data_IF_984536054549
#
_entry.id   IF_984536054549
#
_cell.length_a   1.000
_cell.length_b   1.000
_cell.length_c   1.000
_cell.angle_alpha   90.00
_cell.angle_beta   90.00
_cell.angle_gamma   90.00
#
_symmetry.space_group_name_H-M   'P 1'
#
loop_
_entity.id
_entity.type
_entity.pdbx_description
1 polymer ?
#
# COMPACT_ATOMS: atom_id res chain seq x y z
N UNK A 1 -25.76 -42.15 -13.68
CA UNK A 1 -26.98 -40.87 -14.29
C UNK A 1 -26.17 -39.44 -13.88
N UNK A 2 -25.79 -38.71 -14.87
CA UNK A 2 -24.87 -37.32 -15.05
C UNK A 2 -25.84 -36.12 -14.64
N UNK A 3 -25.51 -35.62 -13.45
CA UNK A 3 -25.84 -33.85 -13.87
C UNK A 3 -24.42 -33.17 -13.98
N UNK A 4 -24.13 -32.80 -15.31
CA UNK A 4 -23.21 -31.83 -15.58
C UNK A 4 -23.52 -31.11 -15.45
N UNK A 5 -23.37 -29.77 -14.32
CA UNK A 5 -23.62 -28.24 -14.55
C UNK A 5 -22.54 -27.19 -15.31
N UNK A 6 -23.50 -27.37 -16.49
CA UNK A 6 -23.49 -26.40 -17.59
C UNK A 6 -23.21 -25.05 -17.20
N UNK A 7 -22.14 -24.79 -16.30
CA UNK A 7 -22.01 -23.18 -16.08
C UNK A 7 -21.78 -22.64 -17.44
N UNK A 8 -22.64 -21.60 -18.05
CA UNK A 8 -22.51 -20.92 -19.04
C UNK A 8 -20.83 -20.10 -18.92
N UNK A 9 -19.58 -20.43 -19.72
CA UNK A 9 -18.45 -19.56 -19.71
C UNK A 9 -18.70 -18.27 -19.99
N UNK A 10 -19.07 -17.13 -19.23
CA UNK A 10 -19.15 -15.89 -19.36
C UNK A 10 -17.99 -15.42 -18.86
N UNK A 11 -16.72 -14.78 -19.21
CA UNK A 11 -16.06 -13.61 -18.50
C UNK A 11 -16.63 -13.08 -17.49
N UNK A 12 -16.52 -13.19 -16.06
CA UNK A 12 -16.85 -12.16 -14.96
C UNK A 12 -16.13 -11.02 -15.77
N UNK A 13 -16.98 -10.04 -15.40
CA UNK A 13 -17.39 -8.67 -15.33
C UNK A 13 -16.15 -8.27 -14.45
N UNK A 14 -15.41 -7.13 -14.66
CA UNK A 14 -14.65 -6.41 -13.56
C UNK A 14 -14.97 -6.08 -12.51
N UNK A 15 -16.61 -6.21 -12.11
CA UNK A 15 -17.63 -5.52 -11.44
C UNK A 15 -17.13 -6.70 -10.32
N UNK A 16 -17.73 -7.89 -11.25
CA UNK A 16 -17.92 -9.69 -10.22
C UNK A 16 -17.08 -10.05 -9.71
N UNK A 17 -15.20 -9.83 -10.54
CA UNK A 17 -14.61 -10.53 -9.92
C UNK A 17 -13.80 -9.52 -8.37
N UNK A 18 -14.53 -8.25 -8.01
CA UNK A 18 -14.20 -7.02 -7.63
C UNK A 18 -14.87 -7.39 -6.38
N UNK A 19 -16.04 -8.19 -6.39
CA UNK A 19 -16.81 -8.77 -5.30
C UNK A 19 -16.48 -9.67 -5.07
N UNK A 20 -16.17 -10.80 -5.95
CA UNK A 20 -15.91 -12.12 -5.24
C UNK A 20 -14.54 -11.85 -4.71
N UNK A 21 -13.29 -11.26 -4.49
CA UNK A 21 -12.15 -10.70 -4.09
C UNK A 21 -12.24 -9.42 -2.80
N UNK A 22 -13.52 -9.20 -2.27
CA UNK A 22 -13.95 -8.59 -1.29
C UNK A 22 -13.38 -7.04 -1.27
N UNK A 23 -13.54 -6.87 -2.67
CA UNK A 23 -12.22 -5.54 -3.00
C UNK A 23 -13.49 -3.93 -3.22
N UNK A 24 -14.47 -4.83 -2.83
CA UNK A 24 -15.86 -3.75 -2.55
C UNK A 24 -16.35 -2.91 -1.74
N UNK A 25 -15.60 -2.91 -0.42
CA UNK A 25 -16.33 -2.77 0.93
C UNK A 25 -14.83 -1.59 0.52
N UNK A 26 -13.77 -1.47 0.53
CA UNK A 26 -12.84 -0.20 0.93
C UNK A 26 -12.83 0.71 -0.25
N UNK A 27 -13.26 0.39 -1.74
CA UNK A 27 -13.48 1.49 -2.64
C UNK A 27 -14.10 2.84 -2.76
N UNK A 28 -15.26 2.58 -1.47
CA UNK A 28 -16.46 3.27 -1.29
C UNK A 28 -15.59 3.80 -0.43
N UNK A 29 -15.02 3.97 0.74
CA UNK A 29 -14.38 4.61 2.00
C UNK A 29 -13.22 4.97 0.97
N UNK A 30 -12.56 4.73 0.37
CA UNK A 30 -11.08 5.15 -0.33
C UNK A 30 -11.60 6.38 -1.75
N UNK A 31 -12.89 6.27 -2.11
CA UNK A 31 -13.40 6.98 -3.04
C UNK A 31 -13.67 8.43 -2.02
N UNK A 32 -14.29 7.89 -1.11
CA UNK A 32 -15.27 8.86 0.06
C UNK A 32 -13.73 9.63 0.45
N UNK A 33 -12.77 9.71 0.76
CA UNK A 33 -11.75 9.72 1.70
C UNK A 33 -10.42 10.63 0.34
N UNK A 34 -10.74 10.30 -0.78
CA UNK A 34 -9.61 10.37 -1.56
C UNK A 34 -9.85 11.00 -2.69
N UNK A 35 -11.00 10.77 -3.10
CA UNK A 35 -11.27 10.94 -4.45
C UNK A 35 -11.63 11.72 -5.52
N UNK A 36 -11.34 12.80 -4.31
CA UNK A 36 -11.38 14.45 -5.53
C UNK A 36 -10.05 14.70 -5.13
N UNK A 37 -8.58 13.79 -5.16
CA UNK A 37 -7.64 13.94 -5.00
C UNK A 37 -6.97 13.54 -6.24
N UNK A 38 -5.95 14.90 -6.95
CA UNK A 38 -5.15 14.21 -8.32
C UNK A 38 -4.51 13.26 -8.01
N UNK A 39 -3.68 12.81 -6.70
CA UNK A 39 -3.14 11.40 -6.28
C UNK A 39 -4.05 10.15 -6.75
N UNK A 40 -5.18 10.77 -6.12
CA UNK A 40 -6.56 9.47 -6.58
C UNK A 40 -6.53 9.21 -8.08
N UNK A 41 -6.68 10.11 -8.46
CA UNK A 41 -6.84 10.08 -10.04
C UNK A 41 -5.67 9.86 -11.03
N UNK A 42 -4.49 9.91 -10.37
CA UNK A 42 -2.98 9.67 -10.90
C UNK A 42 -3.15 8.29 -10.61
N UNK A 43 -3.26 7.48 -9.88
CA UNK A 43 -3.30 6.42 -8.88
C UNK A 43 -4.02 5.27 -10.12
N UNK A 44 -5.28 5.97 -9.83
CA UNK A 44 -6.73 5.04 -10.93
C UNK A 44 -5.68 5.32 -12.31
N UNK A 45 -5.92 6.21 -12.93
CA UNK A 45 -4.98 6.02 -14.56
C UNK A 45 -3.83 4.70 -15.01
N UNK A 46 -3.60 5.21 -13.77
CA UNK A 46 -1.95 4.11 -13.87
C UNK A 46 -1.87 2.67 -13.23
N UNK A 47 -2.86 2.58 -12.74
CA UNK A 47 -3.26 1.06 -12.22
C UNK A 47 -4.05 0.52 -13.53
N UNK A 48 -4.92 1.32 -13.42
CA UNK A 48 -6.25 0.87 -14.87
C UNK A 48 -5.28 -0.12 -16.03
N UNK A 49 -3.68 0.09 -16.20
CA UNK A 49 -3.33 -0.56 -17.74
C UNK A 49 -2.22 -1.29 -16.63
N UNK A 50 -2.13 -1.58 -15.38
CA UNK A 50 -1.76 -2.33 -14.94
C UNK A 50 -1.84 -3.76 -14.97
N UNK A 51 -0.79 -5.01 -15.34
CA UNK A 51 -1.19 -6.34 -15.23
C UNK A 51 -1.01 -7.11 -14.01
N UNK A 52 -0.87 -8.30 -13.60
CA UNK A 52 -1.27 -9.40 -12.80
C UNK A 52 0.77 -8.65 -12.60
N UNK A 53 1.41 -8.97 -13.15
CA UNK A 53 2.59 -9.08 -13.23
C UNK A 53 3.39 -7.81 -12.39
N UNK A 54 2.50 -6.44 -13.13
CA UNK A 54 3.32 -5.25 -12.68
C UNK A 54 2.75 -5.07 -11.21
N UNK A 55 1.13 -5.69 -10.92
CA UNK A 55 1.06 -5.26 -9.49
C UNK A 55 1.76 -6.39 -8.47
N UNK A 56 2.86 -7.49 -8.76
CA UNK A 56 3.67 -8.22 -8.27
C UNK A 56 5.13 -7.33 -8.20
N UNK A 57 5.42 -6.82 -9.07
CA UNK A 57 6.81 -6.13 -8.83
C UNK A 57 6.02 -5.09 -8.06
N UNK A 58 5.34 -3.79 -7.84
CA UNK A 58 4.82 -2.86 -6.94
C UNK A 58 4.63 -3.17 -5.56
N UNK A 59 4.54 -4.86 -5.40
CA UNK A 59 4.33 -5.52 -4.40
C UNK A 59 5.66 -5.61 -3.67
N UNK A 60 6.88 -6.47 -4.22
CA UNK A 60 7.87 -6.45 -4.08
C UNK A 60 8.91 -5.52 -4.05
N UNK A 61 8.63 -4.21 -4.39
CA UNK A 61 9.21 -2.66 -4.46
C UNK A 61 8.95 -2.31 -2.96
N UNK A 62 7.31 -2.67 -2.78
CA UNK A 62 6.92 -2.33 -1.28
C UNK A 62 7.46 -2.71 0.10
N UNK A 63 7.95 -4.31 -0.39
CA UNK A 63 8.28 -5.44 0.69
C UNK A 63 9.84 -4.80 1.03
N UNK A 64 10.41 -4.19 -0.15
CA UNK A 64 11.71 -4.36 0.20
C UNK A 64 11.81 -2.81 0.67
N UNK A 65 11.23 -1.84 0.63
CA UNK A 65 11.08 -0.42 1.12
C UNK A 65 11.14 -1.09 2.53
N UNK A 66 9.62 -1.99 3.16
CA UNK A 66 9.57 -1.94 4.53
C UNK A 66 10.39 -2.83 5.29
N UNK A 67 11.11 -3.33 4.36
CA UNK A 67 12.36 -4.34 5.16
C UNK A 67 13.26 -3.19 5.65
N UNK A 68 13.39 -2.49 4.99
CA UNK A 68 14.73 -0.92 5.24
C UNK A 68 14.46 -0.52 6.69
N UNK A 69 13.03 -0.84 6.95
CA UNK A 69 12.73 -0.14 8.44
C UNK A 69 12.26 -1.57 9.20
N UNK A 70 12.15 -2.64 8.79
CA UNK A 70 12.31 -3.66 9.71
C UNK A 70 13.90 -4.02 9.94
N UNK A 71 15.17 -3.94 9.35
CA UNK A 71 16.14 -4.00 9.70
C UNK A 71 16.72 -2.07 10.75
N UNK A 72 16.10 -1.19 10.47
CA UNK A 72 16.63 -0.28 10.92
C UNK A 72 16.18 -0.45 12.53
N UNK A 73 14.84 -0.69 12.30
CA UNK A 73 14.01 -0.75 14.39
C UNK A 73 14.38 -1.98 14.98
N UNK A 74 14.84 -3.30 14.26
CA UNK A 74 15.51 -4.27 14.70
C UNK A 74 16.72 -4.31 15.33
N UNK A 75 17.65 -3.59 14.64
CA UNK A 75 18.81 -3.25 15.04
C UNK A 75 19.25 -1.88 16.16
N UNK A 76 17.54 -1.27 16.41
CA UNK A 76 17.72 -0.40 17.43
C UNK A 76 17.79 0.67 16.93
N UNK A 77 17.94 1.54 15.17
CA UNK A 77 18.85 2.32 14.90
C UNK A 77 17.66 3.60 15.08
N UNK A 78 18.28 5.02 15.46
CA UNK A 78 17.57 6.15 15.45
C UNK A 78 16.82 6.34 14.50
N UNK A 79 15.48 7.18 14.56
CA UNK A 79 14.49 7.76 13.31
C UNK A 79 15.65 8.70 12.54
N UNK A 80 16.54 9.47 12.85
CA UNK A 80 17.16 10.37 12.21
C UNK A 80 18.53 9.43 11.52
N UNK A 81 18.77 7.90 11.86
CA UNK A 81 19.71 7.93 11.27
C UNK A 81 19.99 7.52 9.62
N UNK A 82 20.83 7.67 9.16
CA UNK A 82 21.13 7.69 7.42
C UNK A 82 20.59 6.55 7.02
N UNK A 83 20.69 5.36 7.64
CA UNK A 83 19.87 4.04 6.81
C UNK A 83 18.25 4.26 7.14
N UNK A 84 17.68 4.97 8.23
CA UNK A 84 16.01 5.36 8.54
C UNK A 84 15.56 6.22 7.54
N UNK A 85 16.53 7.24 7.33
CA UNK A 85 16.35 8.67 6.21
C UNK A 85 16.30 8.23 4.47
N UNK A 86 17.27 6.68 4.50
CA UNK A 86 17.19 5.86 3.24
C UNK A 86 15.77 5.15 3.26
N UNK A 87 15.71 4.12 3.92
CA UNK A 87 14.44 3.72 4.48
C UNK A 87 13.16 4.83 4.30
N UNK A 88 13.15 5.67 4.37
CA UNK A 88 11.86 6.69 4.45
C UNK A 88 11.34 7.18 3.03
N UNK A 89 13.01 7.53 2.43
CA UNK A 89 13.09 7.70 0.73
C UNK A 89 13.10 6.37 0.02
N UNK A 90 13.33 5.80 0.30
CA UNK A 90 12.80 4.08 -0.62
C UNK A 90 11.77 3.72 -0.59
N UNK A 91 10.70 4.38 0.34
CA UNK A 91 9.01 4.01 0.75
C UNK A 91 8.48 5.16 -0.21
N UNK A 92 9.25 6.27 -0.31
CA UNK A 92 8.21 7.43 -0.57
C UNK A 92 8.73 7.04 -2.46
N UNK A 93 9.55 6.45 -2.91
CA UNK A 93 10.05 6.51 -4.23
C UNK A 93 9.42 5.02 -4.34
N UNK A 94 9.30 4.19 -3.64
CA UNK A 94 8.17 3.13 -4.24
C UNK A 94 6.78 3.50 -4.73
N UNK A 95 6.41 4.32 -3.31
CA UNK A 95 4.96 4.40 -3.74
C UNK A 95 4.62 5.44 -4.88
N UNK A 96 5.47 6.46 -5.46
CA UNK A 96 5.74 7.23 -6.71
C UNK A 96 5.84 6.75 -7.39
N UNK A 97 6.89 5.57 -7.82
CA UNK A 97 7.09 4.89 -8.67
C UNK A 97 5.62 3.66 -9.28
N UNK A 98 5.26 3.59 -8.11
CA UNK A 98 3.88 2.41 -8.78
C UNK A 98 2.48 3.41 -8.86
N UNK A 99 2.35 4.64 -7.99
CA UNK A 99 0.56 5.17 -7.41
C UNK A 99 0.20 6.32 -8.43
N UNK A 100 1.16 7.47 -7.63
CA UNK A 100 1.19 8.83 -7.79
C UNK A 100 2.51 9.60 -7.32
N UNK A 101 2.99 10.57 -8.15
CA UNK A 101 3.62 11.25 -7.24
C UNK A 101 3.49 11.83 -5.34
N UNK A 102 4.19 11.22 -5.15
CA UNK A 102 3.97 11.08 -3.68
C UNK A 102 5.32 11.83 -2.91
N UNK A 103 4.55 13.43 -2.43
CA UNK A 103 5.40 14.31 -2.17
C UNK A 103 5.85 13.62 -0.84
N UNK A 104 6.65 14.38 0.31
CA UNK A 104 7.32 14.76 1.70
C UNK A 104 6.25 14.76 2.36
N UNK A 105 5.21 15.69 1.99
CA UNK A 105 3.82 16.23 2.95
C UNK A 105 2.75 14.85 2.38
N UNK A 106 2.65 14.39 1.36
CA UNK A 106 1.84 13.57 1.23
C UNK A 106 2.02 12.11 1.95
N UNK A 107 3.44 11.66 2.31
CA UNK A 107 3.88 10.43 3.36
C UNK A 107 3.73 10.71 4.20
N UNK A 108 3.86 12.22 5.10
CA UNK A 108 3.16 12.52 6.25
C UNK A 108 2.02 12.13 6.83
N UNK A 109 1.42 12.53 5.52
CA UNK A 109 -0.41 12.24 5.73
C UNK A 109 -0.41 10.95 5.70
N UNK A 110 0.00 10.38 4.87
CA UNK A 110 0.10 8.20 5.04
C UNK A 110 0.17 7.80 6.24
N UNK A 111 1.52 8.45 6.76
CA UNK A 111 1.66 7.70 8.20
C UNK A 111 1.07 7.93 9.28
N UNK A 112 0.14 9.39 9.49
CA UNK A 112 -1.12 9.28 10.18
C UNK A 112 -1.86 8.26 10.06
N UNK A 113 -2.41 8.00 9.14
CA UNK A 113 -3.22 6.90 8.34
C UNK A 113 -2.86 5.74 8.88
N UNK A 114 -1.40 5.31 8.80
CA UNK A 114 -0.72 4.15 8.99
C UNK A 114 -0.69 3.72 10.84
N UNK A 115 -1.35 5.01 11.54
CA UNK A 115 -1.55 4.83 12.98
C UNK A 115 -2.70 4.65 13.34
N UNK A 116 -4.19 5.04 12.60
CA UNK A 116 -5.59 5.53 12.94
C UNK A 116 -5.84 4.28 12.56
N UNK A 117 -5.32 3.36 11.50
CA UNK A 117 -6.39 2.68 10.92
C UNK A 117 -5.79 1.08 11.21
N UNK A 118 -6.40 0.42 12.13
CA UNK A 118 -6.02 -0.84 12.51
C UNK A 118 -5.08 -1.91 11.80
N UNK A 119 -5.53 -1.72 10.11
CA UNK A 119 -5.50 -2.89 9.30
C UNK A 119 -3.92 -2.56 9.02
N UNK A 120 -3.43 -1.50 8.54
CA UNK A 120 -2.15 -0.73 8.16
C UNK A 120 -1.27 -1.01 9.89
N UNK A 121 -1.73 -0.52 10.63
CA UNK A 121 -1.34 -0.61 11.78
C UNK A 121 -0.69 -2.28 12.01
N UNK A 122 -1.21 -3.33 11.86
CA UNK A 122 -1.12 -4.77 11.79
C UNK A 122 -0.54 -5.26 10.94
N UNK A 123 -0.27 -4.68 9.48
CA UNK A 123 0.40 -4.90 8.38
C UNK A 123 1.82 -4.67 8.94
N UNK A 124 2.16 -3.59 9.75
CA UNK A 124 3.55 -3.29 10.25
C UNK A 124 4.14 -4.04 11.38
N UNK A 125 3.20 -3.91 12.84
CA UNK A 125 3.07 -4.49 13.96
C UNK A 125 3.44 -6.00 13.53
N UNK A 126 2.91 -6.74 12.59
CA UNK A 126 2.77 -8.34 11.87
C UNK A 126 4.18 -8.13 11.97
N UNK A 127 5.16 -7.72 11.10
CA UNK A 127 6.60 -7.88 11.05
C UNK A 127 7.72 -7.82 12.50
N UNK A 128 7.55 -6.69 12.91
CA UNK A 128 8.30 -6.41 14.14
C UNK A 128 7.05 -5.82 15.24
N UNK A 129 6.63 -6.38 16.53
CA UNK A 129 5.78 -5.52 17.49
C UNK A 129 6.19 -4.05 17.63
N UNK A 130 5.64 -2.96 17.16
CA UNK A 130 6.33 -1.46 17.37
C UNK A 130 6.61 -0.74 16.44
N UNK A 131 6.53 -1.66 15.19
CA UNK A 131 6.95 -1.11 13.83
C UNK A 131 6.10 0.37 12.87
N UNK A 132 4.76 -0.16 13.67
CA UNK A 132 4.29 0.89 12.79
C UNK A 132 4.64 2.24 13.30
N UNK A 133 4.83 2.51 14.85
CA UNK A 133 5.04 3.77 15.22
C UNK A 133 6.20 4.34 14.83
N UNK A 134 7.47 3.50 14.61
CA UNK A 134 8.86 3.38 14.51
C UNK A 134 8.83 3.89 12.47
N UNK A 135 7.92 3.48 12.04
CA UNK A 135 7.73 4.20 10.51
C UNK A 135 6.69 5.21 10.60
N UNK A 136 5.88 5.51 11.50
CA UNK A 136 5.43 7.08 11.57
C UNK A 136 6.29 8.42 11.62
N UNK A 137 7.39 8.10 12.67
CA UNK A 137 7.96 8.61 13.31
C UNK A 137 9.60 9.05 12.71
N UNK A 138 9.67 8.14 11.87
CA UNK A 138 10.53 8.25 11.11
C UNK A 138 10.11 8.97 10.09
N UNK A 139 8.77 9.21 8.92
CA UNK A 139 8.50 9.60 8.29
C UNK A 139 8.16 11.08 8.88
N UNK A 140 7.37 11.20 9.93
CA UNK A 140 7.26 13.00 10.60
C UNK A 140 8.80 13.39 10.57
N UNK A 141 9.63 12.87 11.15
CA UNK A 141 11.18 12.74 11.20
C UNK A 141 11.97 14.27 9.67
N UNK A 142 11.18 13.73 8.38
CA UNK A 142 11.88 14.50 7.28
C UNK A 142 11.22 15.62 7.24
#
# INVERSE_FOLDING_TARGET
>A
MARVYIYPKRKATKNELRLELGMSEYDDEVQARWGTTAAYEQSQAKTSKYSKEDFRKAKIDQEAATELFVYAFGNGLDIQSEKTQAAVIAHRDAISKWFYECSPEMQKNLAVMYLEDKRFKEYYDGRVRGLAQYVHDAIMAQ
#
